data_IF_255369184476
#
_entry.id   IF_255369184476
#
_cell.length_a   1.000
_cell.length_b   1.000
_cell.length_c   1.000
_cell.angle_alpha   90.00
_cell.angle_beta   90.00
_cell.angle_gamma   90.00
#
_symmetry.space_group_name_H-M   'P 1'
#
loop_
_entity.id
_entity.type
_entity.pdbx_description
1 polymer ?
#
# COMPACT_ATOMS: atom_id res chain seq x y z
N UNK A 1 -66.99 -1.01 -10.00
CA UNK A 1 -65.54 -1.61 -9.06
C UNK A 1 -64.02 -1.21 -10.27
N UNK A 2 -64.13 -0.86 -11.63
CA UNK A 2 -62.78 -0.55 -12.28
C UNK A 2 -62.57 0.94 -12.50
N UNK A 3 -63.42 1.94 -12.42
CA UNK A 3 -63.48 3.39 -12.23
C UNK A 3 -62.76 3.75 -11.00
N UNK A 4 -62.25 3.40 -9.80
CA UNK A 4 -61.91 3.55 -8.63
C UNK A 4 -60.57 3.67 -8.53
N UNK A 5 -60.03 2.24 -9.19
CA UNK A 5 -58.72 1.94 -8.83
C UNK A 5 -58.08 2.93 -9.69
N UNK A 6 -58.36 3.06 -10.83
CA UNK A 6 -57.60 4.13 -11.90
C UNK A 6 -56.98 5.25 -11.40
N UNK A 7 -58.16 5.97 -10.97
CA UNK A 7 -57.81 7.56 -10.09
C UNK A 7 -57.07 7.50 -8.95
N UNK A 8 -56.57 6.24 -8.18
CA UNK A 8 -55.85 6.34 -7.27
C UNK A 8 -54.02 6.06 -7.60
N UNK A 9 -54.14 5.24 -8.61
CA UNK A 9 -53.04 5.21 -9.34
C UNK A 9 -52.23 6.63 -9.78
N UNK A 10 -53.35 7.33 -10.58
CA UNK A 10 -52.97 8.90 -10.69
C UNK A 10 -52.85 9.84 -10.23
N UNK A 11 -53.24 9.90 -8.88
CA UNK A 11 -52.53 10.81 -8.10
C UNK A 11 -51.26 10.33 -7.03
N UNK A 12 -51.30 8.76 -6.81
CA UNK A 12 -49.76 8.75 -6.57
C UNK A 12 -48.80 8.66 -8.00
N UNK A 13 -48.85 9.24 -9.20
CA UNK A 13 -47.69 9.39 -10.12
C UNK A 13 -47.96 11.60 -9.97
N UNK A 14 -48.45 11.76 -9.34
CA UNK A 14 -48.45 13.27 -9.12
C UNK A 14 -47.37 13.63 -8.21
N UNK A 15 -46.87 12.80 -7.34
CA UNK A 15 -45.95 13.17 -6.18
C UNK A 15 -44.40 12.81 -6.67
N UNK A 16 -44.48 12.25 -7.27
CA UNK A 16 -42.71 11.27 -7.80
C UNK A 16 -41.90 12.88 -7.88
N UNK A 17 -41.20 12.82 -6.88
CA UNK A 17 -40.48 13.98 -7.10
C UNK A 17 -39.30 13.51 -8.33
N UNK A 18 -39.75 14.45 -9.10
CA UNK A 18 -38.64 14.58 -10.91
C UNK A 18 -36.93 14.02 -10.59
N UNK A 19 -36.57 13.19 -10.74
CA UNK A 19 -35.06 12.22 -10.58
C UNK A 19 -34.66 13.50 -11.52
N UNK A 20 -33.64 14.09 -10.73
CA UNK A 20 -32.84 14.81 -11.01
C UNK A 20 -31.79 14.52 -11.43
N UNK A 21 -31.30 14.25 -12.54
CA UNK A 21 -29.62 13.84 -13.03
C UNK A 21 -28.99 14.19 -12.31
N UNK A 22 -28.19 13.73 -11.65
CA UNK A 22 -26.93 14.51 -11.31
C UNK A 22 -25.85 14.24 -12.80
N UNK A 23 -24.90 15.48 -13.10
CA UNK A 23 -23.86 15.64 -14.58
C UNK A 23 -22.80 14.37 -13.86
N UNK A 24 -22.35 13.58 -14.96
CA UNK A 24 -21.06 12.91 -14.91
C UNK A 24 -19.86 13.69 -14.44
N UNK A 25 -19.20 13.85 -13.68
CA UNK A 25 -17.93 14.47 -13.18
C UNK A 25 -16.65 13.44 -13.07
N UNK A 26 -15.49 14.00 -13.70
CA UNK A 26 -14.39 13.79 -13.63
C UNK A 26 -14.21 13.88 -11.71
N UNK A 27 -13.62 12.78 -11.19
CA UNK A 27 -13.26 12.60 -9.71
C UNK A 27 -11.66 13.71 -10.06
N UNK A 28 -11.34 14.42 -8.96
CA UNK A 28 -10.50 15.22 -8.79
C UNK A 28 -9.18 13.85 -8.23
N UNK A 29 -7.81 14.04 -8.76
CA UNK A 29 -7.17 13.24 -8.48
C UNK A 29 -6.42 12.23 -7.15
N UNK A 30 -6.74 13.48 -6.48
CA UNK A 30 -6.01 13.34 -4.76
C UNK A 30 -7.37 12.14 -4.74
N UNK A 31 -8.86 12.38 -5.14
CA UNK A 31 -10.19 11.57 -4.76
C UNK A 31 -10.25 10.19 -5.35
N UNK A 32 -9.69 10.53 -6.74
CA UNK A 32 -9.12 8.68 -7.58
C UNK A 32 -8.04 8.36 -6.52
N UNK A 33 -7.27 8.70 -6.30
CA UNK A 33 -6.15 8.25 -5.64
C UNK A 33 -5.97 7.44 -4.50
N UNK A 34 -6.74 8.20 -3.47
CA UNK A 34 -7.53 8.13 -2.22
C UNK A 34 -8.33 6.82 -2.04
N UNK A 35 -8.81 6.72 -3.46
CA UNK A 35 -9.87 5.37 -3.68
C UNK A 35 -9.51 4.41 -3.92
N UNK A 36 -8.49 4.34 -5.01
CA UNK A 36 -8.00 3.63 -5.27
C UNK A 36 -6.99 2.70 -4.02
N UNK A 37 -6.09 3.73 -3.46
CA UNK A 37 -5.66 3.13 -2.11
C UNK A 37 -6.71 2.54 -1.11
N UNK A 38 -8.09 3.00 -1.22
CA UNK A 38 -9.26 2.29 -0.16
C UNK A 38 -9.46 1.15 -0.76
N UNK A 39 -9.66 0.13 -2.21
CA UNK A 39 -9.83 -0.80 -2.35
C UNK A 39 -8.62 -1.88 -2.24
N UNK A 40 -7.53 -1.29 -2.41
CA UNK A 40 -6.21 -1.81 -2.09
C UNK A 40 -5.66 -1.85 -0.74
N UNK A 41 -6.62 -1.38 0.36
CA UNK A 41 -6.91 -1.46 1.74
C UNK A 41 -7.94 -1.13 2.32
N UNK A 42 -8.71 -1.98 1.98
CA UNK A 42 -9.85 -2.28 2.61
C UNK A 42 -10.05 -2.16 3.98
N UNK A 43 -9.02 -3.23 4.48
CA UNK A 43 -9.25 -3.58 5.86
C UNK A 43 -7.69 -3.72 6.76
N UNK A 44 -7.49 -3.54 7.29
CA UNK A 44 -6.08 -3.70 8.54
C UNK A 44 -5.60 -5.31 7.86
N UNK A 45 -5.84 -6.19 8.05
CA UNK A 45 -5.56 -7.28 7.57
C UNK A 45 -5.00 -7.17 6.22
N UNK A 46 -5.26 -6.69 4.97
CA UNK A 46 -4.43 -6.13 3.80
C UNK A 46 -3.60 -5.52 4.27
N UNK A 47 -3.21 -4.50 5.04
CA UNK A 47 -1.82 -4.09 5.89
C UNK A 47 -1.09 -5.26 6.04
N UNK A 48 -1.09 -6.10 6.64
CA UNK A 48 -0.36 -7.37 6.98
C UNK A 48 -0.12 -8.00 6.19
N UNK A 49 -0.81 -8.39 5.49
CA UNK A 49 -0.47 -9.42 4.31
C UNK A 49 0.55 -8.88 3.59
N UNK A 50 0.11 -7.63 2.98
CA UNK A 50 1.44 -6.92 2.11
C UNK A 50 2.45 -6.97 2.72
N UNK A 51 2.61 -6.22 4.05
CA UNK A 51 4.12 -6.25 4.94
C UNK A 51 4.89 -7.16 4.65
N UNK A 52 3.65 -8.47 5.37
CA UNK A 52 4.29 -9.85 5.75
C UNK A 52 5.16 -10.43 4.21
N UNK A 53 4.47 -10.40 3.37
CA UNK A 53 4.78 -11.03 1.30
C UNK A 53 5.96 -10.15 1.23
N UNK A 54 6.17 -8.87 1.79
CA UNK A 54 7.50 -7.92 1.33
C UNK A 54 8.40 -8.75 2.22
N UNK A 55 8.39 -8.97 3.58
CA UNK A 55 9.15 -9.78 4.25
C UNK A 55 9.68 -10.96 3.98
N UNK A 56 8.52 -11.62 3.49
CA UNK A 56 9.32 -13.07 2.61
C UNK A 56 10.08 -13.04 1.35
N UNK A 57 9.11 -11.94 0.67
CA UNK A 57 10.19 -11.81 -0.52
C UNK A 57 11.46 -11.26 -0.43
N UNK A 58 11.89 -10.39 0.71
CA UNK A 58 13.15 -9.93 1.08
C UNK A 58 14.07 -11.36 1.84
N UNK A 59 13.44 -11.96 1.76
CA UNK A 59 14.26 -14.10 2.58
C UNK A 59 14.20 -13.70 4.13
N UNK A 60 13.00 -13.02 4.63
CA UNK A 60 13.31 -13.25 6.35
C UNK A 60 12.70 -14.69 6.80
N UNK A 61 13.74 -15.22 7.99
CA UNK A 61 13.52 -16.51 8.32
C UNK A 61 12.55 -16.22 9.35
N UNK A 62 12.44 -15.10 10.53
CA UNK A 62 12.27 -14.13 11.06
C UNK A 62 10.91 -13.11 11.11
N UNK A 63 9.85 -13.46 11.46
CA UNK A 63 8.70 -12.17 10.86
C UNK A 63 7.95 -11.87 11.86
N UNK A 64 8.13 -10.73 13.12
CA UNK A 64 7.20 -9.99 14.18
C UNK A 64 6.06 -9.47 13.48
N UNK A 65 4.59 -9.71 14.02
CA UNK A 65 3.75 -8.74 13.51
C UNK A 65 2.83 -8.53 14.96
N UNK A 66 2.93 -7.29 15.41
CA UNK A 66 2.26 -6.46 16.32
C UNK A 66 1.11 -6.09 15.91
N UNK A 67 0.23 -5.93 16.54
CA UNK A 67 -1.25 -5.31 16.49
C UNK A 67 -1.67 -4.91 17.35
N UNK A 68 -2.40 -3.37 17.44
CA UNK A 68 -2.96 -2.87 18.76
C UNK A 68 -4.46 -2.24 18.18
N UNK A 69 -5.48 -2.55 18.75
CA UNK A 69 -6.62 -1.60 18.29
C UNK A 69 -7.44 -2.45 17.30
N UNK A 70 -7.42 -3.58 16.94
CA UNK A 70 -7.69 -4.51 15.78
C UNK A 70 -6.92 -3.94 14.47
N UNK A 71 -5.51 -2.88 14.51
CA UNK A 71 -5.05 -2.48 13.65
C UNK A 71 -5.08 -1.52 13.15
N UNK A 72 -5.93 -0.40 13.66
CA UNK A 72 -6.22 0.88 13.57
C UNK A 72 -5.59 1.87 14.27
N UNK A 73 -4.88 1.03 15.47
CA UNK A 73 -3.92 2.36 16.23
C UNK A 73 -2.72 1.86 15.49
N UNK A 74 -1.99 0.37 15.53
CA UNK A 74 -1.18 0.16 15.01
C UNK A 74 -0.71 -1.24 14.26
N UNK A 75 0.04 -1.11 12.93
CA UNK A 75 0.43 -2.22 12.31
C UNK A 75 2.14 -1.81 12.58
N UNK A 76 2.53 -3.26 12.93
CA UNK A 76 4.09 -3.08 12.86
C UNK A 76 4.26 -4.47 12.56
N UNK A 77 5.10 -4.62 11.10
CA UNK A 77 6.17 -5.73 11.36
C UNK A 77 7.71 -5.67 10.43
N UNK A 78 8.08 -6.52 11.46
CA UNK A 78 9.48 -6.61 11.77
C UNK A 78 9.87 -7.60 11.69
N UNK A 79 11.23 -7.65 10.42
CA UNK A 79 11.87 -9.07 9.84
C UNK A 79 13.04 -8.97 9.38
N UNK A 80 14.20 -9.93 9.61
CA UNK A 80 15.26 -9.99 9.86
C UNK A 80 16.06 -10.43 7.80
N UNK A 81 14.91 -9.95 7.06
CA UNK A 81 15.03 -9.93 5.63
C UNK A 81 16.55 -9.25 5.20
N UNK A 82 17.02 -8.78 3.93
CA UNK A 82 18.15 -8.30 3.52
C UNK A 82 17.97 -6.47 3.38
N UNK A 83 16.98 -6.27 3.80
CA UNK A 83 16.39 -4.73 4.01
C UNK A 83 16.94 -3.65 2.46
N UNK A 84 16.16 -2.54 2.75
CA UNK A 84 16.27 -1.58 1.75
C UNK A 84 18.01 -0.63 2.37
N UNK A 85 18.26 -0.47 1.03
CA UNK A 85 19.53 0.46 1.06
C UNK A 85 19.01 1.82 1.22
N UNK A 86 19.86 2.39 2.07
CA UNK A 86 20.12 4.35 2.42
C UNK A 86 19.15 4.59 1.17
N UNK A 87 20.20 4.64 0.04
CA UNK A 87 20.00 5.45 -1.21
C UNK A 87 18.22 4.93 -1.76
N UNK A 88 18.03 3.74 -1.50
CA UNK A 88 16.37 3.22 -1.87
C UNK A 88 15.03 3.60 -1.64
N UNK A 89 15.69 3.93 0.27
CA UNK A 89 14.63 3.74 0.79
C UNK A 89 13.53 5.15 0.51
N UNK A 90 14.36 5.99 0.36
CA UNK A 90 12.77 7.32 -0.16
C UNK A 90 11.79 6.96 -1.85
N UNK A 91 12.93 5.67 -2.41
CA UNK A 91 11.89 5.34 -3.92
C UNK A 91 11.02 4.30 -3.19
N UNK A 92 11.36 3.57 -2.07
CA UNK A 92 10.71 2.39 -1.89
C UNK A 92 8.88 2.23 -1.45
N UNK A 93 8.50 3.49 -0.97
CA UNK A 93 7.07 3.90 -0.81
C UNK A 93 6.72 4.84 -2.14
N UNK A 94 7.16 5.29 -3.31
CA UNK A 94 6.83 5.72 -4.56
C UNK A 94 6.04 4.63 -5.27
N UNK A 95 4.74 5.18 -6.03
CA UNK A 95 3.74 4.30 -6.70
C UNK A 95 5.09 3.39 -7.87
N UNK A 96 4.29 2.06 -8.49
CA UNK A 96 5.07 1.63 -9.24
C UNK A 96 6.63 1.31 -9.14
N UNK A 97 7.10 1.05 -7.85
CA UNK A 97 8.79 1.34 -7.89
C UNK A 97 9.22 0.04 -7.31
N UNK A 98 9.36 -1.11 -7.93
CA UNK A 98 9.52 -2.54 -6.83
C UNK A 98 11.11 -2.86 -8.02
N UNK A 99 11.50 -3.99 -6.70
CA UNK A 99 12.91 -4.30 -7.51
C UNK A 99 12.68 -6.15 -7.66
N UNK A 100 11.10 -6.34 -7.85
CA UNK A 100 11.21 -8.25 -8.37
C UNK A 100 10.36 -8.10 -9.72
N UNK A 101 10.16 -7.19 -10.42
CA UNK A 101 9.89 -7.77 -12.03
C UNK A 101 10.41 -5.82 -12.72
N UNK A 102 10.99 -6.25 -13.62
CA UNK A 102 11.75 -5.83 -15.15
C UNK A 102 11.41 -5.42 -16.57
N UNK A 103 10.37 -6.70 -16.45
CA UNK A 103 9.94 -6.41 -17.72
C UNK A 103 8.26 -7.05 -18.07
N UNK A 104 7.39 -6.99 -19.28
CA UNK A 104 5.99 -7.55 -18.75
C UNK A 104 6.30 -9.16 -18.93
N UNK A 105 7.79 -9.55 -19.70
CA UNK A 105 7.78 -11.26 -19.55
C UNK A 105 8.34 -12.23 -17.77
N UNK A 106 8.60 -11.36 -17.22
CA UNK A 106 8.66 -11.48 -16.16
C UNK A 106 7.27 -12.23 -15.24
N UNK A 107 6.44 -11.14 -15.77
CA UNK A 107 4.73 -11.81 -15.01
C UNK A 107 4.85 -13.40 -14.98
N UNK A 108 5.15 -14.05 -15.77
CA UNK A 108 5.06 -15.55 -16.30
C UNK A 108 6.09 -16.15 -15.86
N UNK A 109 6.59 -15.85 -14.64
CA UNK A 109 7.52 -16.26 -13.87
C UNK A 109 7.69 -15.69 -12.74
N UNK A 110 6.75 -15.09 -12.28
CA UNK A 110 6.26 -14.58 -10.65
C UNK A 110 6.91 -15.77 -9.46
N UNK A 111 8.12 -15.78 -8.83
CA UNK A 111 8.23 -16.28 -7.73
C UNK A 111 7.92 -15.34 -6.16
N UNK A 112 7.86 -13.97 -6.38
CA UNK A 112 7.16 -12.66 -5.65
C UNK A 112 5.97 -13.24 -5.05
N UNK A 113 5.60 -13.02 -4.15
CA UNK A 113 4.16 -12.70 -3.40
C UNK A 113 3.85 -11.53 -3.71
N UNK A 114 4.40 -10.14 -3.73
CA UNK A 114 3.98 -9.06 -4.13
C UNK A 114 4.70 -8.40 -5.64
N UNK A 115 4.45 -7.79 -6.35
CA UNK A 115 4.96 -7.39 -7.39
C UNK A 115 4.89 -5.80 -8.23
N UNK A 116 3.68 -5.87 -7.71
CA UNK A 116 3.12 -4.21 -8.26
C UNK A 116 3.78 -3.27 -8.12
N UNK A 117 4.86 -2.92 -7.01
CA UNK A 117 5.23 -1.74 -6.78
C UNK A 117 4.13 -0.57 -5.42
N UNK A 118 3.17 -0.85 -5.10
CA UNK A 118 1.72 -0.19 -5.01
C UNK A 118 2.02 -0.35 -3.36
N UNK A 119 2.34 -1.50 -2.39
CA UNK A 119 2.03 -1.30 -1.27
C UNK A 119 2.02 -0.28 -0.78
N UNK A 120 3.42 -0.26 -0.10
CA UNK A 120 4.03 0.98 0.55
C UNK A 120 3.24 2.20 0.30
N UNK A 121 3.62 2.82 -1.59
CA UNK A 121 2.43 3.86 -1.17
C UNK A 121 0.89 3.91 -1.01
N UNK A 122 0.81 2.96 -1.22
CA UNK A 122 -1.00 2.80 -0.59
C UNK A 122 -1.04 2.94 1.05
N UNK A 123 -0.45 1.93 1.60
CA UNK A 123 -0.51 2.45 2.55
C UNK A 123 0.09 3.85 3.37
N UNK A 124 0.94 4.63 2.83
CA UNK A 124 1.19 5.83 3.14
C UNK A 124 0.32 6.75 3.06
N UNK A 125 -0.25 6.64 1.74
CA UNK A 125 -1.30 7.77 1.61
C UNK A 125 -2.43 7.82 2.19
N UNK A 126 -2.60 6.49 3.07
CA UNK A 126 -3.89 7.13 4.13
C UNK A 126 -3.19 6.09 5.58
N UNK A 127 -1.95 6.59 5.86
CA UNK A 127 -1.88 6.53 7.73
C UNK A 127 -0.56 7.27 7.50
N UNK A 128 -0.21 7.03 9.00
CA UNK A 128 1.49 8.12 9.17
C UNK A 128 2.29 6.53 9.30
N UNK A 129 2.99 6.51 8.44
CA UNK A 129 4.21 5.10 7.63
C UNK A 129 5.70 5.50 8.56
N UNK A 130 6.08 4.59 9.49
CA UNK A 130 7.46 4.80 9.17
C UNK A 130 8.37 3.52 8.85
N UNK A 131 9.22 3.73 8.23
CA UNK A 131 9.57 2.73 7.54
C UNK A 131 11.48 2.36 7.95
N UNK A 132 11.62 1.42 8.70
CA UNK A 132 13.23 1.40 9.54
C UNK A 132 13.63 0.20 8.94
N UNK A 133 15.02 0.46 7.90
CA UNK A 133 15.37 -0.29 7.31
C UNK A 133 17.33 -0.34 7.70
N UNK A 134 17.79 -1.49 7.81
CA UNK A 134 19.35 -1.76 7.82
C UNK A 134 19.58 -3.07 6.67
N UNK A 135 20.00 -2.10 5.46
CA UNK A 135 20.54 -3.32 4.50
C UNK A 135 21.85 -4.01 4.73
N UNK A 136 21.76 -5.34 4.59
CA UNK A 136 22.95 -5.76 4.29
C UNK A 136 23.85 -5.77 2.78
N UNK A 137 24.85 -5.25 3.13
CA UNK A 137 26.12 -4.87 1.94
C UNK A 137 25.99 -6.08 1.25
N UNK A 138 25.47 -6.14 0.23
CA UNK A 138 25.79 -7.03 -1.17
C UNK A 138 27.20 -7.44 -1.65
N UNK A 139 27.78 -8.45 -0.95
CA UNK A 139 29.39 -8.59 -1.36
C UNK A 139 29.65 -7.82 -2.63
N UNK A 140 30.95 -7.15 -2.68
CA UNK A 140 31.89 -6.83 -3.02
C UNK A 140 32.83 -7.36 -2.71
N UNK A 141 33.26 -8.66 -2.62
CA UNK A 141 34.36 -9.85 -2.93
C UNK A 141 35.47 -8.82 -3.56
N UNK A 142 35.95 -7.76 -2.39
CA UNK A 142 37.45 -7.74 -2.90
C UNK A 142 38.31 -8.79 -2.82
N UNK A 143 39.37 -8.74 -3.47
CA UNK A 143 40.46 -9.78 -3.39
C UNK A 143 41.47 -10.07 -2.27
N UNK A 144 40.72 -9.32 -1.03
CA UNK A 144 41.11 -10.16 0.32
C UNK A 144 39.91 -10.51 1.11
N UNK A 145 39.10 -10.44 0.76
CA UNK A 145 38.37 -11.32 1.56
C UNK A 145 37.48 -11.36 2.74
N UNK A 146 37.38 -9.74 3.08
CA UNK A 146 37.17 -9.30 3.88
C UNK A 146 35.01 -9.32 4.36
N UNK A 147 34.80 -9.50 5.14
CA UNK A 147 33.05 -9.50 5.51
C UNK A 147 33.01 -8.13 5.61
N UNK A 148 31.84 -7.79 4.37
CA UNK A 148 31.39 -6.76 4.61
C UNK A 148 30.45 -5.89 5.80
N UNK A 149 30.89 -4.36 5.70
CA UNK A 149 30.34 -4.18 7.01
C UNK A 149 28.65 -3.73 6.78
N UNK A 150 27.76 -3.65 8.34
CA UNK A 150 26.56 -3.42 8.39
C UNK A 150 26.15 -1.84 8.06
N UNK A 151 25.61 -1.87 6.92
CA UNK A 151 25.04 -0.04 7.21
C UNK A 151 24.15 0.14 8.28
N UNK A 152 24.50 1.42 8.73
CA UNK A 152 23.83 2.01 9.97
C UNK A 152 21.96 1.85 9.35
N UNK A 153 21.12 1.65 10.39
CA UNK A 153 19.39 1.78 10.07
C UNK A 153 19.01 2.92 10.21
N UNK A 154 18.12 3.01 8.93
CA UNK A 154 17.73 4.39 8.47
C UNK A 154 16.31 4.50 8.68
N UNK A 155 15.71 5.40 9.17
CA UNK A 155 14.23 5.92 9.58
C UNK A 155 13.57 6.66 8.81
N UNK A 156 12.34 6.33 7.99
CA UNK A 156 11.83 7.39 7.70
C UNK A 156 10.31 7.24 7.70
N UNK A 157 9.81 8.58 8.31
CA UNK A 157 8.55 8.70 8.73
C UNK A 157 7.89 9.63 7.52
N UNK A 158 6.31 8.87 6.96
CA UNK A 158 5.45 9.57 5.90
C UNK A 158 4.34 9.70 6.59
N UNK A 159 3.70 10.90 6.41
CA UNK A 159 2.35 11.49 6.69
C UNK A 159 2.43 12.01 5.53
N UNK A 160 0.52 12.01 4.82
CA UNK A 160 -0.29 12.22 4.22
C UNK A 160 0.36 12.28 2.58
N UNK A 161 1.39 10.99 2.48
CA UNK A 161 2.03 11.00 1.10
C UNK A 161 3.64 11.51 0.88
N UNK A 162 3.78 12.85 2.35
CA UNK A 162 5.16 12.71 2.19
C UNK A 162 6.21 13.08 3.39
N UNK A 163 7.76 13.01 2.76
CA UNK A 163 8.61 12.75 3.83
C UNK A 163 8.41 13.75 4.76
N UNK A 164 7.76 13.15 6.16
CA UNK A 164 7.96 14.83 7.45
C UNK A 164 9.19 14.22 8.46
N UNK A 165 10.12 13.33 8.05
CA UNK A 165 11.32 12.90 9.13
C UNK A 165 12.26 11.87 8.58
N UNK A 166 13.10 12.33 8.73
CA UNK A 166 14.75 11.32 8.23
C UNK A 166 15.77 11.11 9.58
N UNK A 167 16.03 10.15 10.09
CA UNK A 167 16.88 9.65 10.90
C UNK A 167 17.61 8.78 10.76
N UNK A 168 19.20 8.83 11.63
CA UNK A 168 20.53 7.58 11.55
C UNK A 168 20.60 7.38 12.63
#
# INVERSE_FOLDING_TARGET
MSQYLSSHIAEELKHSTPLQRTPLLALPQDVAERIAAGEVIERPVSVVKELVENALDAGASDVRVEIRGGGLRLIRVTDDGYGIPEDELERAYLRHTTSKIRSVEDLNHLQTLGFRGEALASIAAVSEMTLLSRAIETETTNEEGEVGSEQAALSLTIRGGEVSQRTR
#
